data_IF_224993887790
#
_entry.id   IF_224993887790
#
_cell.length_a   1.000
_cell.length_b   1.000
_cell.length_c   1.000
_cell.angle_alpha   90.00
_cell.angle_beta   90.00
_cell.angle_gamma   90.00
#
_symmetry.space_group_name_H-M   'P 1'
#
loop_
_entity.id
_entity.type
_entity.pdbx_description
1 polymer ?
#
# COMPACT_ATOMS: atom_id res chain seq x y z
N UNK A 1 18.53 -2.69 -4.68
CA UNK A 1 17.42 -3.83 -4.88
C UNK A 1 17.79 -5.11 -3.82
N UNK A 2 17.05 -4.83 -2.80
CA UNK A 2 16.87 -5.58 -1.54
C UNK A 2 16.11 -7.46 -2.34
N UNK A 3 17.09 -8.12 -2.66
CA UNK A 3 16.61 -9.80 -2.54
C UNK A 3 16.14 -10.45 -1.07
N UNK A 4 15.17 -9.76 -0.54
CA UNK A 4 14.45 -10.47 0.75
C UNK A 4 14.41 -11.79 0.67
N UNK A 5 15.04 -12.71 1.03
CA UNK A 5 14.74 -14.25 1.46
C UNK A 5 13.81 -14.08 2.56
N UNK A 6 11.94 -13.67 2.08
CA UNK A 6 11.41 -14.01 3.52
C UNK A 6 11.21 -15.25 4.09
N UNK A 7 12.19 -15.40 4.54
CA UNK A 7 11.40 -16.78 6.06
C UNK A 7 9.78 -16.70 6.68
N UNK A 8 8.91 -16.91 6.12
CA UNK A 8 7.81 -16.75 6.83
C UNK A 8 7.30 -17.87 7.92
N UNK A 9 6.92 -17.24 8.22
CA UNK A 9 6.18 -17.69 9.48
C UNK A 9 5.26 -19.03 9.62
N UNK A 10 4.47 -18.43 8.11
CA UNK A 10 3.48 -19.97 8.04
C UNK A 10 4.08 -20.93 7.05
N UNK A 11 4.55 -22.11 7.68
CA UNK A 11 4.84 -23.40 6.75
C UNK A 11 6.11 -23.31 5.87
N UNK A 12 7.22 -22.56 6.81
CA UNK A 12 8.67 -22.75 6.87
C UNK A 12 9.09 -22.90 7.89
N UNK A 13 10.44 -22.45 7.97
CA UNK A 13 11.84 -22.84 9.04
C UNK A 13 11.19 -22.13 10.17
N UNK A 14 10.89 -22.94 11.21
CA UNK A 14 10.77 -22.19 12.73
C UNK A 14 11.33 -20.97 13.36
N UNK A 15 11.46 -20.40 13.68
CA UNK A 15 11.86 -18.66 14.29
C UNK A 15 13.49 -19.39 14.45
N UNK A 16 13.28 -20.39 15.93
CA UNK A 16 14.42 -21.12 16.93
C UNK A 16 15.35 -21.33 15.09
N UNK A 17 15.31 -21.96 14.65
CA UNK A 17 15.88 -22.47 13.05
C UNK A 17 16.60 -21.03 12.48
N UNK A 18 15.91 -19.95 12.23
CA UNK A 18 16.30 -19.01 11.43
C UNK A 18 17.81 -18.38 11.75
N UNK A 19 18.15 -18.00 12.59
CA UNK A 19 20.14 -18.25 12.37
C UNK A 19 20.55 -19.15 11.93
N UNK A 20 20.54 -20.18 12.45
CA UNK A 20 21.16 -21.49 11.56
C UNK A 20 21.01 -21.50 10.28
N UNK A 21 20.06 -21.13 9.61
CA UNK A 21 19.29 -20.78 8.12
C UNK A 21 20.22 -19.91 7.72
N UNK A 22 20.46 -19.43 8.13
CA UNK A 22 20.92 -17.23 7.88
C UNK A 22 22.73 -18.26 7.90
N UNK A 23 23.11 -18.80 8.64
CA UNK A 23 24.43 -18.60 8.69
C UNK A 23 25.32 -19.86 7.68
N UNK A 24 24.45 -20.68 7.86
CA UNK A 24 24.29 -21.71 6.36
C UNK A 24 24.30 -21.14 4.86
N UNK A 25 22.93 -20.13 4.95
CA UNK A 25 23.27 -19.27 3.57
C UNK A 25 24.37 -18.26 3.25
N UNK A 26 24.86 -17.90 4.22
CA UNK A 26 26.36 -16.67 4.50
C UNK A 26 27.25 -17.74 3.69
N UNK A 27 27.42 -19.02 4.50
CA UNK A 27 28.34 -19.56 3.96
C UNK A 27 28.33 -19.96 2.28
N UNK A 28 27.45 -20.25 2.21
CA UNK A 28 27.07 -20.75 1.15
C UNK A 28 27.23 -19.65 -0.60
N UNK A 29 26.51 -18.48 -0.05
CA UNK A 29 27.36 -17.37 -0.88
C UNK A 29 28.68 -17.15 -0.74
N UNK A 30 29.26 -16.95 0.39
CA UNK A 30 30.45 -17.13 0.79
C UNK A 30 31.48 -18.24 -0.42
N UNK A 31 30.75 -19.68 -0.32
CA UNK A 31 31.53 -20.37 -1.30
C UNK A 31 31.40 -19.76 -3.10
N UNK A 32 29.93 -19.39 -3.20
CA UNK A 32 29.65 -18.99 -4.89
C UNK A 32 30.52 -17.28 -5.11
N UNK A 33 31.70 -17.19 -4.52
CA UNK A 33 32.07 -16.02 -4.63
C UNK A 33 31.82 -14.68 -3.70
N UNK A 34 30.86 -14.60 -3.25
CA UNK A 34 30.09 -13.13 -2.47
C UNK A 34 30.87 -13.24 -1.40
N UNK A 35 31.78 -11.98 -0.30
CA UNK A 35 31.67 -12.33 0.72
C UNK A 35 31.10 -10.91 1.39
N UNK A 36 30.56 -9.96 1.02
CA UNK A 36 30.19 -8.98 1.37
C UNK A 36 28.66 -8.95 2.22
N UNK A 37 28.22 -10.08 2.32
CA UNK A 37 26.92 -9.82 3.50
C UNK A 37 26.58 -8.78 4.86
N UNK A 38 25.37 -8.35 4.36
CA UNK A 38 24.71 -8.18 6.01
C UNK A 38 23.32 -8.89 5.77
N UNK A 39 23.09 -9.66 7.18
CA UNK A 39 22.30 -10.36 7.59
C UNK A 39 21.46 -9.49 8.80
N UNK A 40 20.03 -9.76 8.46
CA UNK A 40 19.42 -9.40 9.75
C UNK A 40 18.08 -10.50 10.28
N UNK A 41 18.42 -10.94 11.23
CA UNK A 41 17.61 -12.23 11.54
C UNK A 41 16.13 -12.04 11.92
N UNK A 42 15.79 -10.33 12.35
CA UNK A 42 14.83 -10.44 12.27
C UNK A 42 13.87 -9.91 11.51
N UNK A 43 14.17 -9.81 10.56
CA UNK A 43 13.24 -9.62 9.58
C UNK A 43 14.08 -11.32 8.22
N UNK A 44 14.77 -11.61 8.58
CA UNK A 44 14.76 -12.94 7.62
C UNK A 44 15.75 -12.80 6.60
N UNK A 45 16.84 -11.57 6.20
CA UNK A 45 16.84 -10.83 5.54
C UNK A 45 18.82 -10.99 5.44
N UNK A 46 19.50 -11.10 4.11
CA UNK A 46 20.27 -11.21 3.78
C UNK A 46 20.77 -10.16 2.54
N UNK A 47 21.55 -9.20 2.73
CA UNK A 47 21.82 -8.10 1.68
C UNK A 47 23.50 -8.89 1.07
N UNK A 48 23.21 -9.03 0.20
CA UNK A 48 25.24 -8.97 -0.50
C UNK A 48 25.37 -7.93 -1.55
N UNK A 49 26.13 -7.29 -1.10
CA UNK A 49 26.68 -6.32 -1.16
C UNK A 49 27.60 -6.15 -2.65
N UNK A 50 28.41 -7.05 -2.83
CA UNK A 50 29.40 -7.28 -3.83
C UNK A 50 28.37 -7.93 -4.94
N UNK A 51 27.49 -8.13 -4.75
CA UNK A 51 26.74 -8.72 -6.02
C UNK A 51 25.60 -7.62 -6.91
N UNK A 52 25.93 -8.02 -8.22
CA UNK A 52 25.18 -7.75 -9.34
C UNK A 52 23.54 -7.95 -9.65
N UNK A 53 23.12 -7.38 -10.49
CA UNK A 53 21.67 -8.50 -11.01
C UNK A 53 21.72 -9.38 -11.51
N UNK A 54 22.71 -9.46 -12.25
CA UNK A 54 23.41 -10.82 -12.83
C UNK A 54 24.22 -12.14 -12.29
N UNK A 55 24.31 -11.65 -10.86
CA UNK A 55 24.72 -12.90 -10.17
C UNK A 55 23.69 -13.48 -9.49
N UNK A 56 21.82 -12.47 -9.31
CA UNK A 56 21.12 -12.94 -8.50
C UNK A 56 20.20 -13.98 -8.79
N UNK A 57 20.75 -14.93 -9.95
CA UNK A 57 19.98 -16.39 -10.10
C UNK A 57 21.25 -17.71 -9.50
N UNK A 58 22.33 -17.23 -9.66
CA UNK A 58 23.42 -18.09 -8.69
C UNK A 58 23.22 -18.27 -6.89
N UNK A 59 22.91 -16.86 -6.44
CA UNK A 59 22.76 -16.78 -5.62
C UNK A 59 21.06 -17.05 -5.28
N UNK A 60 20.35 -17.14 -6.05
CA UNK A 60 18.94 -17.79 -5.71
C UNK A 60 19.04 -19.25 -5.66
N UNK A 61 19.67 -19.87 -6.69
CA UNK A 61 20.16 -21.50 -6.85
C UNK A 61 20.28 -22.43 -5.81
N UNK A 62 21.63 -21.49 -5.23
CA UNK A 62 22.18 -21.80 -3.55
C UNK A 62 21.25 -21.87 -2.70
N UNK A 63 20.64 -20.40 -2.38
CA UNK A 63 19.91 -20.40 -1.53
C UNK A 63 18.28 -21.18 -1.35
N UNK A 64 17.80 -21.96 -2.70
CA UNK A 64 16.93 -22.40 -3.19
C UNK A 64 17.02 -23.91 -2.36
N UNK A 65 18.08 -24.60 -2.80
CA UNK A 65 19.06 -25.57 -2.70
C UNK A 65 19.12 -26.16 -0.75
N UNK A 66 19.38 -25.33 -0.42
CA UNK A 66 19.51 -25.13 1.48
C UNK A 66 18.45 -24.70 2.30
N UNK A 67 16.95 -24.27 1.25
CA UNK A 67 15.66 -23.68 2.21
C UNK A 67 14.85 -24.96 1.87
N UNK A 68 15.61 -26.31 0.90
CA UNK A 68 14.82 -27.31 1.30
C UNK A 68 14.96 -28.54 1.91
N UNK A 69 16.42 -27.89 1.72
CA UNK A 69 17.26 -29.14 2.82
C UNK A 69 16.62 -28.77 4.23
N UNK A 70 16.29 -27.97 4.41
CA UNK A 70 15.95 -27.35 5.91
C UNK A 70 14.60 -27.41 6.03
N UNK A 71 13.58 -27.72 5.21
CA UNK A 71 12.23 -28.15 5.48
C UNK A 71 11.36 -26.95 5.09
N UNK A 72 11.96 -25.76 4.43
CA UNK A 72 11.26 -24.78 3.82
C UNK A 72 10.50 -25.43 2.81
N UNK A 73 9.62 -24.43 2.40
CA UNK A 73 8.75 -24.57 1.10
C UNK A 73 9.42 -24.13 -0.70
N UNK A 74 11.14 -23.49 -0.20
CA UNK A 74 11.79 -23.00 -1.15
C UNK A 74 11.27 -21.37 -2.22
N UNK A 75 12.03 -21.11 -2.17
CA UNK A 75 11.69 -19.24 -2.87
C UNK A 75 10.88 -19.20 -3.81
N UNK A 76 9.00 -18.89 -3.17
CA UNK A 76 8.77 -18.58 -4.56
C UNK A 76 8.38 -17.11 -4.86
N UNK A 77 8.57 -17.09 -6.33
CA UNK A 77 8.86 -15.60 -6.72
C UNK A 77 7.48 -14.89 -6.07
N UNK A 78 7.17 -14.05 -5.28
CA UNK A 78 6.21 -12.88 -5.51
C UNK A 78 5.59 -12.38 -6.84
N UNK A 79 4.49 -12.29 -6.61
CA UNK A 79 3.56 -11.64 -8.34
C UNK A 79 3.80 -10.38 -7.50
N UNK A 80 3.75 -9.33 -7.61
CA UNK A 80 3.94 -8.13 -8.20
C UNK A 80 2.72 -7.20 -8.63
N UNK A 81 1.63 -6.63 -8.45
CA UNK A 81 1.45 -5.95 -9.16
C UNK A 81 1.69 -3.76 -8.27
N UNK A 82 1.95 -3.33 -9.55
CA UNK A 82 2.40 -1.95 -9.38
C UNK A 82 1.19 -0.76 -9.71
N UNK A 83 0.68 -0.10 -8.79
CA UNK A 83 -0.15 0.81 -8.84
C UNK A 83 0.33 2.21 -9.08
N UNK A 84 -0.48 3.36 -9.07
CA UNK A 84 0.00 4.49 -9.00
C UNK A 84 -0.41 4.76 -7.66
N UNK A 85 0.06 5.18 -6.44
CA UNK A 85 0.21 5.13 -5.07
C UNK A 85 -0.95 6.36 -4.48
N UNK A 86 -1.92 5.98 -3.97
CA UNK A 86 -2.82 6.69 -3.28
C UNK A 86 -2.33 7.35 -1.82
N UNK A 87 -2.56 8.58 -2.08
CA UNK A 87 -2.23 9.77 -0.84
C UNK A 87 -3.02 9.56 0.51
N UNK A 88 -2.15 9.69 1.45
CA UNK A 88 -2.93 10.07 2.72
C UNK A 88 -3.83 11.05 2.42
N UNK A 89 -4.60 11.33 3.68
CA UNK A 89 -5.73 12.56 3.60
C UNK A 89 -5.13 13.42 4.23
N UNK A 90 -3.58 13.66 4.62
CA UNK A 90 -2.61 15.12 4.78
C UNK A 90 -1.60 14.84 3.38
N UNK A 91 -2.28 14.29 2.32
CA UNK A 91 -1.30 14.95 0.96
C UNK A 91 -0.20 14.03 0.63
N UNK A 92 0.53 12.97 2.04
CA UNK A 92 1.55 12.21 2.06
C UNK A 92 1.15 10.98 2.33
N UNK A 93 2.39 9.66 2.73
CA UNK A 93 1.55 8.84 2.76
C UNK A 93 0.91 8.01 4.12
N UNK A 94 0.16 7.09 3.73
CA UNK A 94 -1.05 6.33 4.30
C UNK A 94 -0.28 5.59 5.70
N UNK A 95 -0.73 6.25 7.00
CA UNK A 95 0.02 5.08 8.23
C UNK A 95 -1.43 4.70 8.76
N UNK A 96 -1.41 3.53 9.20
CA UNK A 96 -2.17 2.70 10.28
C UNK A 96 -2.50 3.40 11.66
N UNK A 97 -0.63 3.66 12.14
CA UNK A 97 -0.28 4.36 13.26
C UNK A 97 -0.69 5.56 13.02
N UNK A 98 -0.73 6.31 12.47
CA UNK A 98 -1.36 7.67 11.85
C UNK A 98 -2.87 7.71 11.66
N UNK A 99 -3.98 7.80 12.66
CA UNK A 99 -5.23 7.26 11.78
C UNK A 99 -5.83 8.86 11.50
N UNK A 100 -5.30 9.91 11.39
CA UNK A 100 -5.27 10.68 10.79
C UNK A 100 -4.86 11.38 9.34
N UNK A 101 -4.46 10.60 8.77
CA UNK A 101 -3.60 10.09 7.46
C UNK A 101 -4.31 9.29 7.15
N UNK A 102 -5.56 8.55 7.09
CA UNK A 102 -6.02 7.46 6.39
C UNK A 102 -7.50 7.39 6.74
N UNK A 103 -8.40 7.26 6.01
CA UNK A 103 -9.67 6.17 5.92
C UNK A 103 -9.92 4.88 5.89
N UNK A 104 -10.23 4.27 7.20
CA UNK A 104 -10.36 3.06 7.75
C UNK A 104 -12.03 2.51 7.48
N UNK A 105 -12.52 1.52 6.83
CA UNK A 105 -13.25 0.79 6.40
C UNK A 105 -14.35 0.28 7.57
N UNK A 106 -13.90 1.09 9.00
CA UNK A 106 -14.76 1.00 10.31
C UNK A 106 -14.97 2.34 10.52
N UNK A 107 -14.60 3.30 9.73
CA UNK A 107 -14.79 4.61 10.44
C UNK A 107 -16.35 4.87 10.42
N UNK A 108 -16.52 5.91 11.31
CA UNK A 108 -18.17 6.02 11.36
C UNK A 108 -18.83 6.85 10.21
N UNK A 109 -19.64 7.25 9.56
CA UNK A 109 -19.84 8.49 8.65
C UNK A 109 -19.34 9.61 9.17
N UNK A 110 -19.19 10.21 10.55
CA UNK A 110 -18.84 11.35 10.77
C UNK A 110 -17.67 11.03 10.96
N UNK A 111 -16.91 10.34 10.83
CA UNK A 111 -15.23 10.24 10.80
C UNK A 111 -14.96 10.70 9.44
N UNK A 112 -15.63 10.20 8.56
CA UNK A 112 -15.42 9.90 7.05
C UNK A 112 -15.10 11.46 6.76
N UNK A 113 -16.54 12.06 6.85
CA UNK A 113 -17.20 13.30 6.43
C UNK A 113 -15.62 14.55 6.87
N UNK A 114 -15.24 14.13 8.18
CA UNK A 114 -14.17 15.02 8.87
C UNK A 114 -12.71 14.84 8.10
N UNK A 115 -12.60 13.52 8.08
CA UNK A 115 -10.85 13.41 7.45
C UNK A 115 -11.26 13.80 6.45
N UNK A 116 -12.21 14.08 5.17
CA UNK A 116 -12.27 14.45 3.96
C UNK A 116 -12.35 15.88 3.65
N UNK A 117 -13.26 16.54 4.75
CA UNK A 117 -13.39 17.87 4.84
C UNK A 117 -11.87 18.69 5.22
N UNK A 118 -11.24 18.37 5.95
CA UNK A 118 -9.82 18.32 6.74
C UNK A 118 -9.04 17.62 5.68
N UNK A 119 -8.89 17.25 4.45
CA UNK A 119 -8.04 16.90 3.52
C UNK A 119 -7.33 17.57 3.22
N UNK A 120 -5.64 17.47 2.39
CA UNK A 120 -4.99 18.23 1.76
C UNK A 120 -5.75 18.71 0.77
N UNK A 121 -5.24 19.73 -0.09
CA UNK A 121 -5.93 20.20 -1.10
C UNK A 121 -5.43 20.56 -2.49
N UNK A 122 -5.67 20.71 -3.60
CA UNK A 122 -4.63 21.54 -4.72
C UNK A 122 -5.86 23.02 -4.88
N UNK A 123 -6.38 23.07 -4.44
CA UNK A 123 -6.71 24.08 -4.37
C UNK A 123 -6.34 25.78 -3.79
N UNK A 124 -6.27 27.11 -4.45
CA UNK A 124 -5.81 28.09 -3.93
C UNK A 124 -5.86 28.70 -2.59
N UNK A 125 -5.40 29.67 -2.08
CA UNK A 125 -5.30 30.17 -0.77
C UNK A 125 -7.02 31.00 -0.77
N UNK A 126 -7.31 31.75 -1.35
CA UNK A 126 -8.90 32.57 -2.01
C UNK A 126 -9.60 32.03 -2.72
N UNK A 127 -10.87 32.01 -2.51
CA UNK A 127 -12.29 31.77 -3.77
C UNK A 127 -11.45 32.55 -5.18
N UNK A 128 -10.79 33.71 -4.66
CA UNK A 128 -10.72 34.69 -6.23
C UNK A 128 -9.51 34.13 -7.18
N UNK A 129 -8.70 33.50 -6.05
CA UNK A 129 -7.28 32.91 -6.67
C UNK A 129 -7.95 31.79 -7.41
N UNK A 130 -8.82 31.19 -6.95
CA UNK A 130 -8.72 29.91 -7.07
C UNK A 130 -9.67 29.80 -8.51
N UNK A 131 -10.55 30.95 -8.28
CA UNK A 131 -11.86 30.94 -9.85
C UNK A 131 -10.95 31.82 -10.84
N UNK A 132 -9.68 32.40 -10.14
CA UNK A 132 -8.71 33.00 -11.51
C UNK A 132 -7.83 32.08 -12.37
N UNK A 133 -6.84 30.97 -10.91
CA UNK A 133 -6.29 30.47 -11.39
C UNK A 133 -6.43 28.72 -11.41
N UNK A 134 -7.72 28.30 -10.85
CA UNK A 134 -8.06 27.09 -11.09
C UNK A 134 -7.21 25.92 -9.78
N UNK A 135 -7.73 24.70 -9.29
CA UNK A 135 -6.99 23.99 -9.10
C UNK A 135 -6.35 22.38 -9.72
N UNK A 136 -5.33 22.20 -8.80
CA UNK A 136 -4.57 21.30 -9.04
C UNK A 136 -5.31 19.64 -8.29
N UNK A 137 -5.68 19.30 -9.61
CA UNK A 137 -6.61 17.45 -8.72
C UNK A 137 -5.34 16.64 -9.01
N UNK A 138 -4.03 16.69 -9.43
CA UNK A 138 -3.46 16.06 -9.08
C UNK A 138 -2.70 15.50 -7.82
N UNK A 139 -3.17 16.94 -6.93
CA UNK A 139 -2.43 16.53 -5.53
C UNK A 139 -3.64 16.84 -4.73
N UNK A 140 -4.68 16.91 -5.22
CA UNK A 140 -6.27 17.09 -4.18
C UNK A 140 -6.55 15.87 -4.08
N UNK A 141 -6.70 15.53 -2.69
CA UNK A 141 -6.42 14.44 -1.79
C UNK A 141 -8.45 13.59 -1.78
N UNK A 142 -9.52 14.92 -2.23
CA UNK A 142 -10.62 14.68 -2.65
C UNK A 142 -11.02 14.21 -4.09
N UNK A 143 -10.50 14.57 -4.74
CA UNK A 143 -10.43 14.11 -6.48
C UNK A 143 -9.48 12.73 -6.70
N UNK A 144 -8.59 12.51 -6.01
CA UNK A 144 -7.72 11.25 -6.05
C UNK A 144 -8.84 10.01 -5.55
N UNK A 145 -9.52 10.78 -4.48
CA UNK A 145 -10.29 9.60 -4.00
C UNK A 145 -11.74 8.81 -4.33
N UNK A 146 -12.26 10.44 -5.35
CA UNK A 146 -13.03 9.89 -6.15
C UNK A 146 -12.37 9.13 -7.67
N UNK A 147 -11.46 9.55 -7.70
CA UNK A 147 -10.56 8.85 -9.09
C UNK A 147 -10.19 7.45 -8.77
N UNK A 148 -9.95 6.96 -7.56
CA UNK A 148 -9.48 5.43 -7.36
C UNK A 148 -10.58 4.96 -6.76
N UNK A 149 -11.26 5.12 -6.08
CA UNK A 149 -12.41 4.49 -5.12
C UNK A 149 -13.67 4.91 -4.90
N UNK A 150 -14.58 5.93 -5.28
CA UNK A 150 -15.53 6.49 -5.25
C UNK A 150 -16.61 6.41 -6.31
N UNK A 151 -15.62 7.40 -7.74
CA UNK A 151 -16.22 7.69 -8.96
C UNK A 151 -16.08 6.47 -9.91
N UNK A 152 -17.66 6.12 -10.17
CA UNK A 152 -17.41 4.95 -11.49
C UNK A 152 -17.84 5.39 -12.98
N UNK A 153 -18.26 6.39 -13.08
CA UNK A 153 -18.37 7.63 -14.17
C UNK A 153 -17.42 8.61 -14.52
N UNK A 154 -16.72 7.55 -15.39
CA UNK A 154 -15.60 8.55 -16.15
C UNK A 154 -15.59 9.83 -16.57
N UNK A 155 -17.37 10.15 -17.09
CA UNK A 155 -17.82 11.45 -17.84
C UNK A 155 -17.74 12.45 -16.48
N UNK A 156 -18.33 11.82 -15.71
CA UNK A 156 -18.37 12.86 -14.43
C UNK A 156 -17.20 13.07 -13.56
N UNK A 157 -16.10 12.14 -13.48
CA UNK A 157 -14.55 12.67 -13.01
C UNK A 157 -14.28 13.48 -13.67
N UNK A 158 -14.28 13.08 -15.16
CA UNK A 158 -13.70 14.51 -16.23
C UNK A 158 -13.83 15.62 -16.06
N UNK A 159 -15.62 15.89 -16.09
CA UNK A 159 -16.56 17.34 -15.83
C UNK A 159 -15.96 17.75 -14.40
N UNK A 160 -15.77 16.90 -13.33
CA UNK A 160 -15.50 17.24 -12.22
C UNK A 160 -13.88 17.77 -12.35
N UNK A 161 -12.80 17.39 -12.62
CA UNK A 161 -11.67 17.44 -13.24
C UNK A 161 -11.51 18.88 -14.27
N UNK A 162 -12.15 18.63 -15.15
CA UNK A 162 -11.97 20.14 -16.06
C UNK A 162 -12.65 21.44 -14.87
N UNK A 163 -13.66 21.09 -14.40
CA UNK A 163 -14.17 22.76 -13.63
C UNK A 163 -13.72 22.43 -12.42
N UNK A 164 -12.68 21.89 -11.65
CA UNK A 164 -11.75 22.30 -10.92
C UNK A 164 -10.39 23.03 -11.50
N UNK A 165 -9.74 22.25 -12.60
CA UNK A 165 -8.91 22.86 -13.21
C UNK A 165 -9.24 24.31 -13.65
N UNK A 166 -10.17 24.53 -14.43
CA UNK A 166 -10.66 25.95 -14.83
C UNK A 166 -11.22 26.91 -13.25
N UNK A 167 -11.41 26.31 -12.03
CA UNK A 167 -12.12 27.07 -11.13
C UNK A 167 -13.65 27.41 -10.76
N UNK A 168 -14.20 26.23 -11.94
CA UNK A 168 -15.66 26.94 -11.66
C UNK A 168 -16.33 25.49 -10.45
N UNK A 169 -15.20 24.81 -10.35
CA UNK A 169 -15.56 23.89 -9.13
C UNK A 169 -14.73 24.65 -7.72
N UNK A 170 -15.07 24.95 -6.30
CA UNK A 170 -14.30 24.91 -5.47
C UNK A 170 -13.67 23.71 -4.44
N UNK A 171 -12.45 24.13 -4.25
CA UNK A 171 -12.16 23.11 -3.11
C UNK A 171 -13.36 22.45 -2.06
N UNK A 172 -14.10 23.08 -1.74
CA UNK A 172 -15.21 22.64 -0.66
C UNK A 172 -16.34 22.34 -1.45
N UNK A 173 -16.27 22.29 -2.79
CA UNK A 173 -17.50 21.71 -3.41
C UNK A 173 -17.21 20.34 -3.88
N UNK A 174 -15.77 20.04 -4.42
CA UNK A 174 -15.05 18.57 -4.59
C UNK A 174 -15.25 17.82 -3.39
N UNK A 175 -14.59 18.11 -2.12
CA UNK A 175 -14.89 17.78 -0.84
C UNK A 175 -16.28 17.33 -0.54
N UNK A 176 -17.26 18.29 -0.68
CA UNK A 176 -18.53 17.70 -0.48
C UNK A 176 -18.91 16.81 -1.54
N UNK A 177 -18.64 16.82 -2.81
CA UNK A 177 -19.38 15.50 -3.77
C UNK A 177 -17.89 14.03 -3.07
N UNK A 178 -17.04 14.29 -2.82
CA UNK A 178 -16.34 13.18 -2.16
C UNK A 178 -17.30 12.87 -0.55
N UNK A 179 -17.17 13.46 0.08
CA UNK A 179 -18.10 13.01 1.47
C UNK A 179 -19.52 11.92 0.74
N UNK A 180 -19.74 12.97 0.27
CA UNK A 180 -21.46 12.25 -0.41
C UNK A 180 -21.13 10.84 -0.90
N UNK A 181 -20.28 10.71 -1.75
CA UNK A 181 -19.85 9.05 -2.52
C UNK A 181 -19.72 8.16 -1.55
N UNK A 182 -18.58 8.97 -1.20
CA UNK A 182 -17.80 8.04 0.42
C UNK A 182 -18.84 7.52 1.49
N UNK A 183 -19.39 8.45 1.88
CA UNK A 183 -20.48 7.96 2.37
C UNK A 183 -21.45 6.79 2.15
N UNK A 184 -21.64 7.39 0.76
CA UNK A 184 -22.59 6.29 0.58
C UNK A 184 -22.25 5.03 0.23
N UNK A 185 -20.98 4.62 -0.25
CA UNK A 185 -20.08 3.44 -0.15
C UNK A 185 -19.62 2.97 0.92
N UNK A 186 -19.20 3.43 1.70
CA UNK A 186 -19.45 3.16 3.39
C UNK A 186 -20.62 2.68 3.72
N UNK A 187 -21.61 3.27 3.58
CA UNK A 187 -22.88 2.46 4.65
C UNK A 187 -23.18 1.53 3.56
N UNK A 188 -22.87 1.34 2.59
CA UNK A 188 -23.10 -0.11 1.84
C UNK A 188 -22.39 -1.32 2.47
N UNK A 189 -20.87 -0.54 2.20
CA UNK A 189 -19.86 -1.58 2.73
C UNK A 189 -19.71 -2.65 4.16
N UNK A 190 -20.85 -1.54 5.11
CA UNK A 190 -21.32 -1.74 6.44
C UNK A 190 -22.56 -2.60 6.73
N UNK A 191 -23.25 -1.97 6.04
CA UNK A 191 -24.42 -3.08 5.64
C UNK A 191 -24.61 -4.83 5.40
N UNK A 192 -23.53 -4.66 4.00
CA UNK A 192 -23.27 -5.91 3.63
C UNK A 192 -22.17 -6.68 4.57
N UNK A 193 -21.19 -6.07 5.24
CA UNK A 193 -20.58 -6.77 6.63
C UNK A 193 -21.08 -7.04 7.59
N UNK A 194 -22.17 -6.82 7.73
CA UNK A 194 -22.79 -6.87 8.91
C UNK A 194 -24.13 -8.00 8.67
N UNK A 195 -24.57 -8.36 7.37
CA UNK A 195 -25.04 -9.01 6.84
C UNK A 195 -24.25 -10.79 6.90
N UNK A 196 -23.02 -10.21 6.41
CA UNK A 196 -22.19 -11.30 6.17
C UNK A 196 -21.81 -11.98 7.32
N UNK A 197 -21.86 -11.52 8.67
CA UNK A 197 -21.01 -11.71 9.75
C UNK A 197 -20.76 -13.46 10.22
N UNK A 198 -22.38 -13.99 9.62
CA UNK A 198 -22.29 -15.40 9.76
C UNK A 198 -21.13 -16.11 9.16
N UNK A 199 -20.79 -15.78 8.16
CA UNK A 199 -19.94 -16.82 6.97
C UNK A 199 -18.73 -16.60 7.51
N UNK A 200 -17.71 -15.28 8.65
CA UNK A 200 -16.52 -15.23 9.00
C UNK A 200 -16.24 -16.49 10.02
N UNK A 201 -17.09 -16.98 10.49
CA UNK A 201 -17.05 -18.11 11.48
C UNK A 201 -16.77 -19.24 10.77
N UNK A 202 -17.08 -19.11 9.52
CA UNK A 202 -17.15 -20.79 8.49
C UNK A 202 -15.66 -20.80 7.73
N UNK A 203 -15.13 -19.78 7.84
CA UNK A 203 -13.53 -19.07 7.21
C UNK A 203 -12.11 -19.65 8.57
N UNK A 204 -12.99 -19.71 9.41
CA UNK A 204 -12.16 -19.55 10.62
C UNK A 204 -12.08 -20.77 11.72
N UNK A 205 -12.18 -21.71 10.80
CA UNK A 205 -12.46 -23.46 11.02
C UNK A 205 -11.19 -24.07 10.15
#
# INVERSE_FOLDING_TARGET
>A
NQNAMGLRDNGGIEKSQRQKVIDKAIAAIGKAGFSKTNANPKHGTIEVKDATYDNHNEIKYHLLTLEREMGGMGLMQPASTYHQFAVGMTGGKMSSSQPETTMFLNDSMKDIEKKIKSSFSGGQATVEEHRAKGGNPDVDVAYQYLRYFFEEDDNELERIRNEYVSGDLLTGEIKSICVEKATTWMKNHHELKDQNQHLVKEFLK
#
